data_IF_733656151931
#
_entry.id   IF_733656151931
#
_cell.length_a   1.000
_cell.length_b   1.000
_cell.length_c   1.000
_cell.angle_alpha   90.00
_cell.angle_beta   90.00
_cell.angle_gamma   90.00
#
_symmetry.space_group_name_H-M   'P 1'
#
loop_
_entity.id
_entity.type
_entity.pdbx_description
1 polymer ?
#
# COMPACT_ATOMS: atom_id res chain seq x y z
N UNK A 1 16.83 -9.36 -6.92
CA UNK A 1 15.93 -10.02 -5.58
C UNK A 1 14.90 -9.38 -5.77
N UNK A 2 13.93 -9.79 -5.45
CA UNK A 2 12.27 -9.74 -6.36
C UNK A 2 11.25 -10.22 -4.91
N UNK A 3 10.47 -8.81 -4.09
CA UNK A 3 9.79 -9.00 -3.47
C UNK A 3 8.19 -8.97 -3.88
N UNK A 4 7.67 -9.42 -3.99
CA UNK A 4 5.88 -9.22 -3.75
C UNK A 4 4.84 -10.04 -3.20
N UNK A 5 3.87 -9.21 -2.78
CA UNK A 5 2.87 -9.85 -1.94
C UNK A 5 1.26 -9.75 -2.19
N UNK A 6 1.10 -9.63 -3.61
CA UNK A 6 0.02 -9.41 -4.29
C UNK A 6 -0.11 -9.59 -5.53
N UNK A 7 0.92 -9.39 -6.77
CA UNK A 7 1.18 -9.53 -8.40
C UNK A 7 2.17 -10.52 -8.14
N UNK A 8 1.78 -11.79 -9.86
CA UNK A 8 3.02 -11.96 -9.78
C UNK A 8 4.07 -11.01 -10.51
N UNK A 9 4.93 -11.07 -10.20
CA UNK A 9 6.31 -10.36 -10.42
C UNK A 9 6.95 -11.97 -11.49
N UNK A 10 7.43 -10.89 -12.88
CA UNK A 10 8.48 -12.00 -13.50
C UNK A 10 9.12 -11.32 -14.61
N UNK A 11 10.42 -11.22 -14.83
CA UNK A 11 11.79 -11.05 -14.76
C UNK A 11 12.57 -11.92 -15.89
N UNK A 12 13.15 -10.93 -17.59
CA UNK A 12 13.37 -12.21 -18.03
C UNK A 12 14.55 -11.01 -18.83
N UNK A 13 15.47 -11.75 -18.65
CA UNK A 13 17.02 -10.79 -19.27
C UNK A 13 17.54 -9.57 -18.85
N UNK A 14 17.32 -9.48 -17.07
CA UNK A 14 17.56 -8.56 -16.69
C UNK A 14 18.06 -8.91 -15.42
N UNK A 15 19.54 -8.34 -15.17
CA UNK A 15 20.48 -8.39 -14.21
C UNK A 15 20.79 -7.45 -12.72
N UNK A 16 20.89 -7.91 -11.66
CA UNK A 16 21.44 -7.49 -10.79
C UNK A 16 19.59 -6.43 -10.08
N UNK A 17 18.48 -5.86 -10.23
CA UNK A 17 17.21 -5.76 -9.92
C UNK A 17 16.74 -5.78 -8.63
N UNK A 18 16.40 -4.76 -7.92
CA UNK A 18 15.59 -4.75 -6.18
C UNK A 18 14.21 -4.38 -7.30
N UNK A 19 13.45 -5.46 -6.86
CA UNK A 19 12.09 -5.07 -7.41
C UNK A 19 11.00 -5.65 -5.76
N UNK A 20 10.39 -4.28 -5.50
CA UNK A 20 9.58 -4.29 -4.28
C UNK A 20 8.14 -4.27 -4.71
N UNK A 21 7.05 -5.48 -4.74
CA UNK A 21 5.83 -4.56 -5.33
C UNK A 21 5.40 -4.95 -3.76
N UNK A 22 4.48 -3.78 -2.78
CA UNK A 22 3.78 -3.73 -1.59
C UNK A 22 2.49 -2.99 -2.30
N UNK A 23 1.66 -3.27 -1.14
CA UNK A 23 0.50 -2.48 -1.99
C UNK A 23 0.13 -0.93 -1.78
N UNK A 24 1.49 -0.17 -1.76
CA UNK A 24 1.32 1.13 -1.48
C UNK A 24 2.33 1.97 -2.99
N UNK A 25 3.13 0.94 -3.55
CA UNK A 25 3.83 1.49 -4.73
C UNK A 25 4.74 -0.21 -4.94
N UNK A 26 4.59 0.13 -6.15
CA UNK A 26 6.06 -0.65 -6.37
C UNK A 26 7.75 0.09 -7.19
N UNK A 27 8.44 -0.30 -6.78
CA UNK A 27 9.79 0.09 -6.44
C UNK A 27 10.96 -0.84 -7.62
N UNK A 28 11.60 -0.16 -8.54
CA UNK A 28 12.50 -1.08 -9.25
C UNK A 28 13.61 -0.44 -9.25
N UNK A 29 14.36 -0.72 -8.77
CA UNK A 29 16.06 -0.46 -8.83
C UNK A 29 16.90 -1.31 -9.52
N UNK A 30 18.41 -0.93 -9.53
CA UNK A 30 19.41 -1.54 -9.70
C UNK A 30 19.65 -1.60 -8.02
N UNK A 31 20.73 -2.64 -8.21
CA UNK A 31 21.18 -2.96 -6.53
C UNK A 31 22.09 -1.73 -6.10
N UNK A 32 22.89 -1.38 -6.90
CA UNK A 32 23.56 -0.34 -6.54
C UNK A 32 22.97 1.42 -6.42
N UNK A 33 21.78 1.08 -7.06
CA UNK A 33 21.14 2.68 -6.61
C UNK A 33 20.36 2.61 -5.28
N UNK A 34 20.32 1.41 -4.24
CA UNK A 34 19.99 1.56 -3.22
C UNK A 34 19.94 2.74 -2.23
N UNK A 35 21.30 3.26 -2.23
CA UNK A 35 21.57 4.49 -1.29
C UNK A 35 20.93 5.20 -1.67
N UNK A 36 19.99 5.18 -2.84
CA UNK A 36 19.29 6.64 -3.26
C UNK A 36 17.57 6.66 -2.65
N UNK A 37 17.62 5.60 -2.31
CA UNK A 37 15.57 5.08 -2.10
C UNK A 37 15.34 6.22 -1.02
N UNK A 38 16.50 7.07 -0.12
CA UNK A 38 15.58 7.96 0.78
C UNK A 38 15.72 9.70 -0.45
N UNK A 39 16.02 9.40 -1.08
CA UNK A 39 16.48 10.87 -1.98
C UNK A 39 14.99 10.44 -2.91
N UNK A 40 14.54 9.28 -3.44
CA UNK A 40 13.75 9.37 -3.91
C UNK A 40 12.08 9.45 -3.25
N UNK A 41 11.92 8.84 -1.91
CA UNK A 41 11.20 8.69 -1.14
C UNK A 41 11.11 10.18 -0.73
N UNK A 42 11.91 10.84 -0.64
CA UNK A 42 11.93 12.99 -0.21
C UNK A 42 11.37 13.31 -2.08
N UNK A 43 11.78 13.32 -3.05
CA UNK A 43 11.06 13.73 -3.97
C UNK A 43 9.70 13.24 -3.99
N UNK A 44 9.51 12.06 -3.74
CA UNK A 44 8.15 11.68 -3.59
C UNK A 44 6.94 12.47 -2.53
N UNK A 45 7.81 13.14 -1.59
CA UNK A 45 7.10 13.64 -0.34
C UNK A 45 6.56 15.32 -0.84
N UNK A 46 8.01 15.88 -1.70
CA UNK A 46 8.14 16.73 -2.15
C UNK A 46 6.78 17.48 -3.19
N UNK A 47 6.62 16.08 -4.07
CA UNK A 47 5.54 16.16 -5.28
C UNK A 47 4.41 15.94 -4.64
N UNK A 48 3.82 16.05 -3.24
CA UNK A 48 2.85 16.16 -1.91
C UNK A 48 1.96 14.56 -2.95
N UNK A 49 2.50 13.11 -3.17
CA UNK A 49 1.99 12.15 -3.93
C UNK A 49 1.93 11.57 -2.36
N UNK A 50 0.94 10.93 -1.89
CA UNK A 50 0.31 10.06 -0.90
C UNK A 50 0.56 8.77 -0.77
N UNK A 51 1.50 8.14 -1.57
CA UNK A 51 2.20 6.80 -1.55
C UNK A 51 3.14 6.68 -0.14
N UNK A 52 4.03 7.65 0.07
CA UNK A 52 4.65 7.70 1.31
C UNK A 52 3.68 7.83 2.56
N UNK A 53 2.45 7.83 2.82
CA UNK A 53 1.91 8.44 3.64
C UNK A 53 0.30 7.18 3.93
N UNK A 54 0.04 6.82 3.24
CA UNK A 54 -1.33 5.92 2.77
C UNK A 54 -0.93 4.66 3.12
N UNK A 55 -1.02 4.30 3.65
CA UNK A 55 -0.93 2.68 3.83
C UNK A 55 -2.02 2.14 3.50
N UNK A 56 -2.16 1.56 2.23
CA UNK A 56 -3.49 0.78 1.66
C UNK A 56 -3.76 -0.24 2.76
N UNK A 57 -3.51 -0.97 3.50
CA UNK A 57 -3.58 -1.87 4.89
C UNK A 57 -3.15 -1.35 5.65
N UNK A 58 -4.21 -1.24 6.58
CA UNK A 58 -4.25 -0.42 8.11
C UNK A 58 -4.70 -1.60 9.36
N UNK A 59 -3.80 -2.08 10.22
CA UNK A 59 -4.36 -2.93 11.25
C UNK A 59 -4.68 -2.72 12.29
N UNK A 60 -5.49 -3.07 12.82
CA UNK A 60 -5.92 -2.62 14.04
C UNK A 60 -6.14 -3.63 15.06
N UNK A 61 -6.50 -3.56 16.56
CA UNK A 61 -6.63 -4.87 17.50
C UNK A 61 -7.86 -5.96 16.93
N UNK A 62 -8.94 -5.47 16.33
CA UNK A 62 -10.11 -6.19 15.75
C UNK A 62 -9.90 -6.48 14.32
N UNK A 63 -8.60 -6.46 13.55
CA UNK A 63 -8.48 -7.11 12.53
C UNK A 63 -7.72 -6.19 11.42
N UNK A 64 -8.04 -5.57 10.45
CA UNK A 64 -7.52 -4.30 9.06
C UNK A 64 -8.71 -4.10 8.52
N UNK A 65 -8.24 -2.72 7.72
CA UNK A 65 -8.97 -2.48 6.45
C UNK A 65 -7.86 -2.04 5.59
N UNK A 66 -8.52 -2.53 4.63
CA UNK A 66 -7.93 -2.03 3.09
C UNK A 66 -8.65 -0.92 2.52
N UNK A 67 -8.03 0.08 2.38
CA UNK A 67 -8.69 1.48 1.26
C UNK A 67 -8.63 0.76 0.18
N UNK A 68 -9.08 0.63 -0.63
CA UNK A 68 -9.51 -0.06 -2.21
C UNK A 68 -9.18 0.95 -3.09
N UNK A 69 -10.13 1.91 -2.76
CA UNK A 69 -10.82 2.79 -3.94
C UNK A 69 -11.65 4.47 -2.70
N UNK A 70 -10.66 5.42 -3.26
CA UNK A 70 -11.44 6.94 -2.56
C UNK A 70 -11.51 7.39 -4.31
N UNK A 71 -13.13 8.15 -3.92
CA UNK A 71 -13.29 9.49 -4.68
C UNK A 71 -13.47 10.40 -3.61
N UNK A 72 -13.78 12.04 -4.80
CA UNK A 72 -13.96 13.10 -3.96
C UNK A 72 -15.65 12.81 -2.95
N UNK A 73 -16.46 11.92 -2.93
CA UNK A 73 -17.34 11.35 -2.19
C UNK A 73 -17.77 10.43 -1.49
N UNK A 74 -16.59 9.66 -1.64
CA UNK A 74 -16.56 8.29 -1.26
C UNK A 74 -15.15 7.38 -1.02
N UNK A 75 -15.59 6.28 -0.31
CA UNK A 75 -14.69 5.88 0.28
C UNK A 75 -15.24 4.13 0.29
N UNK A 76 -14.21 3.35 -0.57
CA UNK A 76 -14.03 1.98 -0.18
C UNK A 76 -13.15 1.28 0.51
N UNK A 77 -13.62 0.94 1.47
CA UNK A 77 -12.71 -0.20 2.27
C UNK A 77 -13.14 -1.50 2.55
N UNK A 78 -12.07 -2.70 2.36
CA UNK A 78 -12.26 -3.99 2.79
C UNK A 78 -11.95 -4.12 4.38
N UNK A 79 -12.77 -4.64 5.17
CA UNK A 79 -12.60 -4.91 6.20
C UNK A 79 -12.50 -6.49 6.62
N UNK A 80 -11.54 -6.92 7.31
CA UNK A 80 -11.25 -8.41 7.67
C UNK A 80 -10.85 -8.13 9.28
N UNK A 81 -12.24 -8.77 9.46
CA UNK A 81 -12.20 -8.63 10.90
C UNK A 81 -11.84 -10.41 11.56
N UNK A 82 -10.61 -9.97 13.11
CA UNK A 82 -10.49 -11.05 13.08
C UNK A 82 -11.65 -12.45 14.11
N UNK A 83 -11.51 -13.43 13.85
CA UNK A 83 -12.51 -14.02 14.23
C UNK A 83 -12.91 -13.90 16.10
N UNK A 84 -14.01 -13.94 15.99
CA UNK A 84 -14.49 -13.34 17.79
C UNK A 84 -14.68 -11.87 17.99
N UNK A 85 -13.91 -10.67 17.02
CA UNK A 85 -13.92 -10.01 16.88
C UNK A 85 -14.84 -8.75 16.62
N UNK A 86 -15.17 -7.48 17.20
CA UNK A 86 -16.51 -6.94 16.35
C UNK A 86 -15.77 -5.49 15.96
N UNK A 87 -16.61 -4.91 15.24
CA UNK A 87 -16.34 -3.42 14.60
C UNK A 87 -17.53 -2.59 15.80
N UNK A 88 -16.74 -1.28 16.08
CA UNK A 88 -18.11 -0.53 16.55
C UNK A 88 -18.61 -0.28 15.57
N UNK A 89 -20.19 -0.41 16.08
CA UNK A 89 -21.69 0.58 15.41
C UNK A 89 -21.29 2.02 14.99
N UNK A 90 -21.37 2.36 13.59
CA UNK A 90 -21.11 3.27 13.27
C UNK A 90 -22.34 3.85 12.58
N UNK A 91 -23.07 5.24 13.22
CA UNK A 91 -24.35 5.82 12.46
C UNK A 91 -23.73 6.17 11.24
N UNK A 92 -24.41 6.41 10.26
CA UNK A 92 -24.75 6.79 8.66
C UNK A 92 -26.22 7.54 9.55
N UNK A 93 -25.81 9.02 8.52
CA UNK A 93 -27.44 9.77 8.33
C UNK A 93 -27.51 9.00 7.00
N UNK A 94 -26.92 8.84 6.03
CA UNK A 94 -27.77 8.72 4.74
C UNK A 94 -26.59 7.39 4.34
N UNK A 95 -26.94 6.15 4.29
CA UNK A 95 -26.55 4.65 3.89
C UNK A 95 -26.76 4.37 2.53
N UNK A 96 -26.21 4.62 1.56
CA UNK A 96 -26.40 3.98 0.09
C UNK A 96 -25.61 2.53 -0.38
#
# INVERSE_FOLDING_TARGET
MVVSNERLVATLGVDDLIIVDTKDALMVAHKDAIQDVKQLVNSIKDAGREEHKVHREVYRPWGKYDSIDNGARYQVKRITVKPGEKLSVQMHHHRA
#
